data_IF_378381532013
#
_entry.id   IF_378381532013
#
_cell.length_a   1.000
_cell.length_b   1.000
_cell.length_c   1.000
_cell.angle_alpha   90.00
_cell.angle_beta   90.00
_cell.angle_gamma   90.00
#
_symmetry.space_group_name_H-M   'P 1'
#
loop_
_entity.id
_entity.type
_entity.pdbx_description
1 polymer ?
#
# COMPACT_ATOMS: atom_id res chain seq x y z
N UNK A 1 7.30 -3.43 -22.10
CA UNK A 1 7.18 -4.46 -20.75
C UNK A 1 7.09 -3.81 -19.91
N UNK A 2 7.37 -2.76 -18.89
CA UNK A 2 7.33 -1.98 -17.75
C UNK A 2 6.09 -1.30 -18.02
N UNK A 3 5.60 -0.99 -18.72
CA UNK A 3 4.34 0.27 -18.95
C UNK A 3 2.88 -1.06 -18.68
N UNK A 4 3.16 -2.21 -18.79
CA UNK A 4 2.15 -3.26 -18.50
C UNK A 4 2.06 -3.40 -17.27
N UNK A 5 3.36 -3.47 -16.68
CA UNK A 5 3.62 -4.06 -15.05
C UNK A 5 2.73 -2.76 -14.21
N UNK A 6 3.46 -1.53 -14.55
CA UNK A 6 3.08 0.04 -14.09
C UNK A 6 1.15 0.26 -13.90
N UNK A 7 0.79 -0.42 -15.64
CA UNK A 7 -0.56 -0.07 -15.43
C UNK A 7 -1.44 -1.23 -14.52
N UNK A 8 -1.43 -2.46 -14.35
CA UNK A 8 -1.58 -3.48 -13.45
C UNK A 8 -1.28 -3.03 -12.18
N UNK A 9 -0.12 -2.39 -11.78
CA UNK A 9 0.15 -1.91 -10.20
C UNK A 9 -0.76 -1.15 -10.04
N UNK A 10 -1.04 -0.15 -10.76
CA UNK A 10 -1.61 1.27 -10.76
C UNK A 10 -3.17 0.90 -10.35
N UNK A 11 -3.84 -0.35 -10.82
CA UNK A 11 -4.91 -1.10 -11.05
C UNK A 11 -5.30 -1.53 -9.79
N UNK A 12 -4.20 -2.27 -9.41
CA UNK A 12 -4.43 -2.81 -7.57
C UNK A 12 -4.26 -1.80 -6.59
N UNK A 13 -3.48 -0.77 -6.81
CA UNK A 13 -3.19 0.33 -5.85
C UNK A 13 -4.82 1.46 -5.97
N UNK A 14 -5.37 1.16 -7.19
CA UNK A 14 -6.89 2.60 -7.33
C UNK A 14 -7.84 0.95 -6.52
N UNK A 15 -7.82 -0.37 -6.45
CA UNK A 15 -8.61 -1.26 -6.33
C UNK A 15 -8.54 -1.76 -4.61
N UNK A 16 -7.13 -1.21 -4.01
CA UNK A 16 -6.54 -1.62 -2.56
C UNK A 16 -7.58 0.12 -2.00
N UNK A 17 -6.79 1.16 -2.65
CA UNK A 17 -7.66 2.56 -1.87
C UNK A 17 -8.92 2.62 -1.59
N UNK A 18 -9.87 1.77 -3.14
CA UNK A 18 -11.17 1.54 -3.07
C UNK A 18 -11.74 0.51 -1.42
N UNK A 19 -10.99 -0.54 -1.48
CA UNK A 19 -11.37 -1.61 -0.58
C UNK A 19 -10.69 -0.70 0.81
N UNK A 20 -10.07 -0.10 1.24
CA UNK A 20 -9.69 1.15 2.32
C UNK A 20 -10.71 2.25 2.67
N UNK A 21 -11.35 2.66 1.73
CA UNK A 21 -12.56 3.17 1.76
C UNK A 21 -14.00 2.54 2.20
N UNK A 22 -13.98 1.52 1.62
CA UNK A 22 -14.92 0.27 1.96
C UNK A 22 -14.91 0.03 3.31
N UNK A 23 -13.34 0.06 3.96
CA UNK A 23 -13.48 -0.87 5.23
C UNK A 23 -13.40 0.47 6.07
N UNK A 24 -13.67 1.52 5.68
CA UNK A 24 -13.49 2.40 7.06
C UNK A 24 -15.43 1.97 7.23
N UNK A 25 -15.82 2.00 8.69
CA UNK A 25 -17.20 1.62 9.10
C UNK A 25 -17.76 0.16 8.81
N UNK A 26 -16.50 -0.69 8.61
CA UNK A 26 -16.33 -2.04 8.79
C UNK A 26 -15.48 -2.92 9.06
N UNK A 27 -15.42 -3.23 10.35
CA UNK A 27 -14.39 -4.10 11.46
C UNK A 27 -13.85 -5.32 10.62
N UNK A 28 -15.00 -5.80 10.04
CA UNK A 28 -14.28 -7.62 9.59
C UNK A 28 -13.47 -6.98 8.14
N UNK A 29 -13.61 -6.37 7.52
CA UNK A 29 -12.59 -5.54 6.28
C UNK A 29 -11.61 -5.48 6.51
N UNK A 30 -11.49 -4.29 7.85
CA UNK A 30 -9.99 -3.92 8.43
C UNK A 30 -9.62 -4.98 8.87
N UNK A 31 -9.85 -5.84 9.33
CA UNK A 31 -9.13 -7.00 9.89
C UNK A 31 -9.16 -7.89 8.75
N UNK A 32 -9.73 -8.20 7.76
CA UNK A 32 -9.31 -9.13 6.59
C UNK A 32 -7.99 -8.51 5.81
N UNK A 33 -8.28 -7.03 5.52
CA UNK A 33 -6.94 -6.04 5.11
C UNK A 33 -5.76 -6.07 5.74
N UNK A 34 -6.08 -6.18 6.71
CA UNK A 34 -4.76 -6.12 7.74
C UNK A 34 -4.16 -7.35 7.85
N UNK A 35 -5.06 -8.70 7.49
CA UNK A 35 -4.49 -10.11 7.28
C UNK A 35 -3.88 -9.95 6.00
N UNK A 36 -4.34 -9.53 4.99
CA UNK A 36 -3.56 -9.24 3.32
C UNK A 36 -2.19 -8.62 3.49
N UNK A 37 -1.97 -7.57 4.51
CA UNK A 37 -0.77 -6.64 4.34
C UNK A 37 0.33 -7.67 5.13
N UNK A 38 -0.34 -8.96 6.08
CA UNK A 38 0.68 -9.20 6.87
C UNK A 38 1.25 -10.27 6.12
N UNK A 39 0.42 -11.23 5.28
CA UNK A 39 1.11 -11.62 4.27
C UNK A 39 1.61 -11.27 2.78
N UNK A 40 2.27 -9.86 3.07
CA UNK A 40 2.50 -9.23 1.77
C UNK A 40 2.11 -9.26 0.29
N UNK A 41 0.34 -9.57 0.80
CA UNK A 41 -0.35 -9.29 -0.20
C UNK A 41 -0.88 -7.79 -0.68
N UNK A 42 -0.65 -7.01 0.27
CA UNK A 42 -0.70 -5.84 -0.30
C UNK A 42 0.96 -5.04 -0.73
N UNK A 43 0.47 -4.36 -2.15
CA UNK A 43 1.45 -3.55 -2.43
C UNK A 43 2.49 -2.69 -2.01
N UNK A 44 3.50 -2.11 -1.35
CA UNK A 44 3.89 -1.76 -0.47
C UNK A 44 3.65 -0.54 -1.11
N UNK A 45 3.16 0.03 0.24
CA UNK A 45 2.57 1.82 -0.54
C UNK A 45 3.57 2.50 -0.68
N UNK A 46 3.92 3.16 -1.83
CA UNK A 46 4.72 4.31 -2.16
C UNK A 46 4.74 5.03 -1.47
N UNK A 47 3.83 5.84 -0.28
CA UNK A 47 4.04 7.01 0.27
C UNK A 47 4.93 6.38 1.52
N UNK A 48 4.76 4.92 1.55
CA UNK A 48 5.72 4.43 3.29
C UNK A 48 7.32 4.29 3.78
N UNK A 49 7.46 3.86 1.90
CA UNK A 49 8.91 4.48 1.48
C UNK A 49 9.45 6.18 1.37
N UNK A 50 8.40 7.00 1.39
CA UNK A 50 8.63 8.24 1.12
C UNK A 50 9.23 9.02 2.75
N UNK A 51 9.10 8.14 3.84
CA UNK A 51 9.29 8.30 4.76
C UNK A 51 10.22 7.59 5.55
N UNK A 52 11.25 6.70 4.76
CA UNK A 52 12.47 6.38 5.67
C UNK A 52 13.24 7.53 5.72
N UNK A 53 13.58 8.42 6.46
CA UNK A 53 14.22 9.29 6.46
C UNK A 53 16.15 8.31 6.19
N UNK A 54 16.71 8.19 4.87
CA UNK A 54 18.09 7.76 4.66
C UNK A 54 19.06 8.39 5.95
N UNK A 55 19.96 7.72 6.61
CA UNK A 55 20.73 7.73 7.38
C UNK A 55 21.62 8.89 7.36
N UNK A 56 21.62 9.25 5.91
CA UNK A 56 23.20 10.36 5.89
C UNK A 56 21.87 11.86 5.64
N UNK A 57 20.62 12.26 6.64
CA UNK A 57 19.85 13.00 6.86
C UNK A 57 20.06 13.74 8.42
N UNK A 58 20.52 12.82 8.84
CA UNK A 58 20.54 13.01 10.48
C UNK A 58 22.26 13.51 11.25
N UNK A 59 22.74 13.95 9.98
CA UNK A 59 24.22 14.38 10.19
C UNK A 59 24.23 15.91 9.86
N UNK A 60 23.24 16.69 10.52
CA UNK A 60 23.33 17.89 9.42
C UNK A 60 23.21 19.14 10.43
#
# INVERSE_FOLDING_TARGET
MQARMDTQQQRLDYLEGLLDVMAVGNPTLQRALAESEQLGMSQPDPKRNAYRPTPHQLLR
#
